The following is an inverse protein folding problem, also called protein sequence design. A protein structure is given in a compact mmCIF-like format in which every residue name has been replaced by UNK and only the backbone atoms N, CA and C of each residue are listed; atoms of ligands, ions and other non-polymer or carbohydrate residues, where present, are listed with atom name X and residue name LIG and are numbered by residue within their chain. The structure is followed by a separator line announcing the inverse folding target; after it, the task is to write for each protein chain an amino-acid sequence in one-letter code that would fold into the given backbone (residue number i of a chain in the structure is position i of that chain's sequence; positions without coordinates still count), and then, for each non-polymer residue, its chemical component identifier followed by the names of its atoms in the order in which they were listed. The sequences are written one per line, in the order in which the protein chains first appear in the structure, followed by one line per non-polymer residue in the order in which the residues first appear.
data_IF_770991498614
#
_entry.id   IF_770991498614
#
_cell.length_a   1.000
_cell.length_b   1.000
_cell.length_c   1.000
_cell.angle_alpha   90.00
_cell.angle_beta   90.00
_cell.angle_gamma   90.00
#
_symmetry.space_group_name_H-M   'P 1'
#
loop_
_entity.id
_entity.type
_entity.pdbx_description
1 polymer ?
#
# COMPACT_ATOMS: atom_id res chain seq x y z
N UNK A 1 -21.44 -50.85 12.52
CA UNK A 1 -20.36 -50.74 11.74
C UNK A 1 -18.97 -49.23 11.96
N UNK A 2 -18.96 -48.10 12.23
CA UNK A 2 -18.34 -47.12 12.21
C UNK A 2 -17.38 -47.63 13.64
N UNK A 3 -17.44 -47.49 14.66
CA UNK A 3 -16.95 -48.22 15.61
C UNK A 3 -16.15 -49.64 15.61
N UNK A 4 -16.35 -50.00 14.59
CA UNK A 4 -15.06 -51.10 14.40
C UNK A 4 -14.21 -50.71 13.21
N UNK A 5 -14.57 -49.62 12.09
CA UNK A 5 -13.63 -49.30 11.00
C UNK A 5 -12.54 -47.98 12.52
N UNK A 6 -13.21 -47.44 12.98
CA UNK A 6 -12.29 -46.61 14.08
C UNK A 6 -11.22 -47.06 14.70
N UNK A 7 -11.98 -48.60 15.59
CA UNK A 7 -11.06 -49.35 16.56
C UNK A 7 -9.56 -50.07 15.45
N UNK A 8 -10.03 -50.40 14.35
CA UNK A 8 -9.05 -50.90 13.23
C UNK A 8 -7.95 -49.83 13.10
N UNK A 9 -8.90 -49.18 12.62
CA UNK A 9 -7.65 -47.43 12.13
C UNK A 9 -6.59 -47.14 13.30
N UNK A 10 -7.25 -47.19 14.99
CA UNK A 10 -6.40 -46.83 15.68
C UNK A 10 -5.62 -48.12 15.98
N UNK A 11 -5.90 -49.07 15.70
CA UNK A 11 -4.80 -50.01 16.27
C UNK A 11 -3.35 -50.74 14.95
N UNK A 12 -3.85 -50.59 13.91
CA UNK A 12 -3.37 -49.92 13.00
C UNK A 12 -2.11 -48.59 12.90
N UNK A 13 -2.86 -47.64 13.36
CA UNK A 13 -1.55 -46.26 13.83
C UNK A 13 -0.87 -46.73 15.03
N UNK A 14 -1.36 -47.47 16.01
CA UNK A 14 -0.56 -48.23 17.13
C UNK A 14 0.81 -48.99 16.48
N UNK A 15 0.43 -49.63 15.74
CA UNK A 15 0.80 -50.83 15.43
C UNK A 15 2.44 -50.97 15.01
N UNK A 16 2.14 -49.13 13.66
CA UNK A 16 2.50 -48.39 13.05
C UNK A 16 3.35 -46.95 13.48
N UNK A 17 3.91 -46.69 14.75
CA UNK A 17 3.68 -45.58 15.16
C UNK A 17 5.00 -44.79 14.00
N UNK A 18 5.85 -45.52 13.48
CA UNK A 18 6.46 -44.18 12.74
C UNK A 18 6.28 -43.45 11.34
N UNK A 19 5.67 -44.32 10.74
CA UNK A 19 4.50 -44.44 9.49
C UNK A 19 3.34 -43.43 9.72
N UNK A 20 2.97 -43.76 10.33
CA UNK A 20 1.75 -42.95 11.31
C UNK A 20 1.86 -41.34 11.60
N UNK A 21 3.00 -41.16 12.25
CA UNK A 21 3.34 -39.84 12.59
C UNK A 21 4.14 -39.42 11.51
N UNK A 22 4.66 -39.71 10.73
CA UNK A 22 5.55 -38.91 8.98
C UNK A 22 3.69 -38.95 8.83
N UNK A 23 3.06 -39.72 8.55
CA UNK A 23 1.43 -39.41 7.74
C UNK A 23 0.79 -38.24 8.60
N UNK A 24 0.70 -38.22 9.57
CA UNK A 24 0.00 -37.20 10.38
C UNK A 24 0.25 -36.14 10.39
N UNK A 25 1.60 -35.85 10.40
CA UNK A 25 3.09 -34.95 10.14
C UNK A 25 2.35 -34.16 9.23
N UNK A 26 2.63 -34.87 7.82
CA UNK A 26 2.80 -34.74 6.12
C UNK A 26 1.56 -34.03 5.60
N UNK A 27 0.04 -34.67 6.42
CA UNK A 27 -1.25 -34.22 5.74
C UNK A 27 -1.53 -33.38 7.02
N UNK A 28 -1.20 -32.99 8.07
CA UNK A 28 -1.52 -31.74 8.62
C UNK A 28 -0.26 -30.73 8.10
N UNK A 29 1.15 -30.61 7.86
CA UNK A 29 1.60 -29.41 7.20
C UNK A 29 0.69 -29.14 5.80
N UNK A 30 0.01 -30.46 5.32
CA UNK A 30 -0.38 -30.41 3.62
C UNK A 30 -1.85 -28.90 3.66
N UNK A 31 -2.43 -29.51 5.06
CA UNK A 31 -4.10 -28.94 5.16
C UNK A 31 -3.38 -27.19 5.80
N UNK A 32 -2.34 -27.44 6.55
CA UNK A 32 -2.26 -25.90 7.36
C UNK A 32 -1.49 -24.95 5.71
N UNK A 33 -0.94 -25.72 4.89
CA UNK A 33 -0.19 -25.00 3.61
C UNK A 33 -1.58 -24.38 2.87
N UNK A 34 -2.43 -25.57 2.57
CA UNK A 34 -3.87 -24.74 1.69
C UNK A 34 -4.75 -24.31 2.67
N UNK A 35 -4.37 -24.08 3.59
CA UNK A 35 -5.47 -22.67 4.42
C UNK A 35 -4.86 -21.66 4.33
N UNK A 36 -3.50 -21.42 5.14
CA UNK A 36 -2.61 -20.38 4.67
C UNK A 36 -2.72 -19.80 3.39
N UNK A 37 -2.67 -20.68 2.44
CA UNK A 37 -2.84 -20.26 0.89
C UNK A 37 -4.62 -19.25 0.55
N UNK A 38 -5.42 -19.99 1.01
CA UNK A 38 -6.87 -20.11 1.24
C UNK A 38 -7.09 -18.82 1.76
N UNK A 39 -6.15 -18.36 2.92
CA UNK A 39 -6.32 -17.25 3.97
C UNK A 39 -5.82 -15.38 3.42
N UNK A 40 -4.41 -16.09 2.52
CA UNK A 40 -3.96 -14.93 1.55
C UNK A 40 -4.58 -14.82 0.84
N UNK A 41 -5.65 -15.61 -0.10
CA UNK A 41 -5.71 -15.18 -1.27
C UNK A 41 -7.21 -14.46 -0.92
N UNK A 42 -7.80 -14.97 0.58
CA UNK A 42 -9.08 -13.78 0.54
C UNK A 42 -8.64 -12.72 1.22
N UNK A 43 -7.70 -12.51 1.82
CA UNK A 43 -7.49 -11.03 2.04
C UNK A 43 -6.67 -10.50 0.80
N UNK A 44 -6.27 -10.54 0.06
CA UNK A 44 -6.02 -10.23 -1.12
C UNK A 44 -7.39 -9.90 -2.39
N UNK A 45 -8.36 -10.09 -2.00
CA UNK A 45 -9.67 -10.46 -2.95
C UNK A 45 -10.61 -9.68 -2.24
N UNK A 46 -11.02 -10.11 -1.13
CA UNK A 46 -11.94 -9.92 -0.12
C UNK A 46 -12.36 -8.30 -0.33
N UNK A 47 -13.27 -7.37 0.06
CA UNK A 47 -13.81 -6.30 0.32
C UNK A 47 -13.43 -5.75 1.60
N UNK A 48 -12.34 -5.67 1.88
CA UNK A 48 -11.64 -5.27 3.42
C UNK A 48 -11.26 -3.92 3.06
N UNK A 49 -11.71 -3.13 4.35
CA UNK A 49 -11.44 -2.05 4.69
C UNK A 49 -9.92 -1.94 4.86
N UNK A 50 -9.16 -1.10 4.12
CA UNK A 50 -9.63 0.25 3.76
C UNK A 50 -10.20 -0.04 1.91
N UNK A 51 -9.88 -1.29 1.24
CA UNK A 51 -9.97 -1.47 0.17
C UNK A 51 -11.21 -1.95 -0.37
N UNK A 52 -12.37 -1.49 0.53
CA UNK A 52 -13.73 -2.09 -0.29
C UNK A 52 -14.41 -2.40 -0.89
N UNK A 53 -13.96 -1.30 -2.14
CA UNK A 53 -14.35 -1.59 -3.51
C UNK A 53 -13.45 -2.29 -4.71
N UNK A 54 -13.25 -3.49 -4.02
CA UNK A 54 -11.62 -3.67 -4.58
C UNK A 54 -12.42 -4.82 -6.09
N UNK A 55 -13.58 -4.99 -5.75
CA UNK A 55 -14.14 -5.63 -6.75
C UNK A 55 -14.56 -5.08 -8.13
N UNK A 56 -14.37 -3.77 -7.93
CA UNK A 56 -14.83 -2.71 -9.09
C UNK A 56 -14.04 -1.92 -9.35
N UNK A 57 -12.35 -2.26 -9.05
CA UNK A 57 -11.94 -1.15 -8.37
C UNK A 57 -10.63 -1.32 -9.87
N UNK A 58 -10.14 -0.91 -10.61
CA UNK A 58 -9.13 -0.91 -12.06
C UNK A 58 -7.96 -0.23 -11.12
N UNK A 59 -6.82 -1.38 -11.27
CA UNK A 59 -5.22 -0.71 -11.23
C UNK A 59 -4.67 -0.23 -12.46
N UNK A 60 -3.89 0.72 -12.90
CA UNK A 60 -3.44 1.04 -14.17
C UNK A 60 -1.82 1.33 -13.39
N UNK A 61 -0.96 0.75 -13.20
CA UNK A 61 0.16 0.59 -12.88
C UNK A 61 1.51 1.25 -13.61
N UNK A 62 1.10 0.80 -14.49
CA UNK A 62 2.24 1.09 -16.09
C UNK A 62 1.52 1.71 -17.26
N UNK A 63 2.73 2.76 -17.74
CA UNK A 63 2.30 2.41 -19.51
C UNK A 63 3.54 2.09 -20.00
N UNK A 64 3.05 1.40 -21.66
CA UNK A 64 3.85 1.33 -22.36
C UNK A 64 4.27 2.23 -23.72
N UNK A 65 5.28 2.87 -23.43
CA UNK A 65 5.85 3.98 -24.57
C UNK A 65 6.52 3.19 -25.84
N UNK A 66 5.98 2.84 -26.91
CA UNK A 66 6.16 2.16 -27.95
C UNK A 66 6.68 3.48 -29.24
N UNK A 67 7.62 3.03 -29.47
CA UNK A 67 8.08 4.55 -30.21
C UNK A 67 8.68 3.34 -31.98
N UNK A 68 7.49 4.43 -32.39
CA UNK A 68 7.08 4.09 -33.95
C UNK A 68 8.34 3.19 -34.82
N UNK A 69 9.45 3.97 -34.90
CA UNK A 69 10.87 3.54 -35.51
C UNK A 69 11.99 2.47 -35.07
N UNK A 70 11.69 2.76 -33.28
CA UNK A 70 12.83 1.62 -33.26
C UNK A 70 11.84 0.18 -32.26
N UNK A 71 12.71 -0.86 -32.24
CA UNK A 71 12.22 -1.64 -31.75
C UNK A 71 12.11 -1.84 -29.95
N UNK A 72 11.83 -1.02 -29.64
CA UNK A 72 12.60 -0.26 -28.34
C UNK A 72 10.98 -0.23 -27.53
N UNK A 73 10.43 -0.98 -26.26
CA UNK A 73 9.49 -0.81 -25.75
C UNK A 73 9.72 -0.69 -24.13
N UNK A 74 9.77 0.69 -23.76
CA UNK A 74 9.82 1.16 -22.60
C UNK A 74 7.98 1.42 -21.55
N UNK A 75 8.58 0.43 -20.39
CA UNK A 75 7.25 -0.36 -19.36
C UNK A 75 7.85 0.98 -18.09
N UNK A 76 7.18 1.76 -17.64
CA UNK A 76 7.40 2.15 -16.61
C UNK A 76 5.96 3.02 -16.28
N UNK A 77 5.99 3.25 -14.91
CA UNK A 77 4.82 4.22 -14.09
C UNK A 77 4.26 5.09 -14.77
N UNK A 78 3.45 5.55 -14.50
CA UNK A 78 2.59 6.91 -15.73
C UNK A 78 3.24 8.22 -14.85
N UNK A 79 3.40 9.39 -15.63
CA UNK A 79 3.81 10.43 -15.79
C UNK A 79 2.79 11.34 -15.05
N UNK A 80 2.94 12.36 -14.28
CA UNK A 80 2.02 13.64 -14.19
C UNK A 80 1.29 13.91 -14.98
N UNK A 81 1.42 14.28 -16.60
CA UNK A 81 0.86 14.58 -17.46
C UNK A 81 -0.16 14.01 -18.02
N UNK A 82 0.35 12.48 -18.01
CA UNK A 82 -0.27 11.35 -18.38
C UNK A 82 -1.42 11.07 -17.35
N UNK A 83 -0.90 11.58 -15.89
CA UNK A 83 -2.50 11.41 -15.36
C UNK A 83 -3.31 12.48 -15.39
N UNK A 84 -3.23 13.78 -15.62
CA UNK A 84 -3.58 14.80 -15.82
C UNK A 84 -4.59 14.80 -17.22
N UNK A 85 -4.11 14.67 -18.06
CA UNK A 85 -4.41 14.43 -19.40
C UNK A 85 -5.31 13.28 -19.94
N UNK A 86 -5.05 12.08 -19.37
CA UNK A 86 -5.84 10.75 -19.73
C UNK A 86 -6.67 9.86 -19.12
N UNK A 87 -6.25 10.58 -17.55
CA UNK A 87 -7.51 9.94 -16.21
C UNK A 87 -8.10 10.75 -15.89
N UNK A 88 -7.77 11.94 -15.47
CA UNK A 88 -8.42 13.31 -14.94
C UNK A 88 -9.29 13.59 -15.57
N UNK A 89 -9.67 13.23 -17.17
CA UNK A 89 -10.61 13.30 -18.01
C UNK A 89 -11.98 12.79 -18.35
N UNK A 90 -11.29 11.49 -17.79
CA UNK A 90 -12.52 10.31 -17.69
C UNK A 90 -13.65 10.84 -17.23
N UNK A 91 -14.45 10.86 -18.11
CA UNK A 91 -16.12 10.79 -17.94
C UNK A 91 -17.15 9.65 -16.70
N UNK A 92 -16.29 8.37 -17.45
CA UNK A 92 -17.29 7.17 -17.21
C UNK A 92 -16.71 6.50 -15.50
N UNK A 93 -15.48 6.77 -14.82
CA UNK A 93 -15.53 6.01 -13.79
C UNK A 93 -16.32 7.45 -12.49
N UNK A 94 -16.62 6.10 -11.24
CA UNK A 94 -17.04 7.04 -10.48
C UNK A 94 -15.87 8.30 -9.78
N UNK A 95 -14.82 7.78 -9.58
CA UNK A 95 -13.90 8.06 -9.06
C UNK A 95 -12.07 7.77 -9.59
N UNK A 96 -11.73 8.34 -9.93
CA UNK A 96 -10.31 8.92 -9.89
C UNK A 96 -9.19 9.00 -9.32
N UNK A 97 -8.44 8.07 -8.33
CA UNK A 97 -7.44 8.29 -7.29
C UNK A 97 -6.06 8.01 -8.14
N UNK A 98 -4.49 8.90 -7.75
CA UNK A 98 -3.65 8.79 -8.02
C UNK A 98 -2.45 8.64 -6.72
N UNK A 99 -1.65 7.35 -6.98
CA UNK A 99 -0.70 7.08 -5.90
C UNK A 99 0.43 6.62 -6.35
N UNK A 100 1.42 6.72 -5.40
CA UNK A 100 2.89 6.02 -6.01
C UNK A 100 2.67 4.61 -5.20
N UNK A 101 3.48 3.81 -6.03
CA UNK A 101 3.83 2.37 -4.98
C UNK A 101 4.79 2.79 -4.11
N UNK A 102 5.30 2.30 -2.96
CA UNK A 102 6.36 2.59 -2.10
C UNK A 102 7.43 2.03 -2.77
N UNK A 103 7.52 0.84 -2.91
CA UNK A 103 8.78 0.14 -3.45
C UNK A 103 9.65 1.01 -4.33
N UNK A 104 8.56 1.55 -5.58
CA UNK A 104 8.78 2.10 -6.67
C UNK A 104 9.30 3.61 -6.24
N UNK A 105 9.25 4.53 -5.32
CA UNK A 105 9.35 5.74 -4.88
C UNK A 105 10.28 5.43 -4.22
N UNK A 106 10.75 4.14 -3.10
CA UNK A 106 12.49 4.06 -2.81
C UNK A 106 13.49 3.34 -3.93
N UNK A 107 12.96 2.91 -4.68
CA UNK A 107 13.55 2.47 -5.88
C UNK A 107 14.38 3.95 -6.61
N UNK A 108 13.22 5.04 -6.61
CA UNK A 108 13.81 6.25 -7.30
C UNK A 108 14.15 7.18 -6.62
N UNK A 109 14.30 7.58 -5.37
CA UNK A 109 14.68 8.26 -4.09
C UNK A 109 15.30 7.43 -3.45
N UNK A 110 15.85 6.52 -3.30
CA UNK A 110 16.42 5.76 -2.25
C UNK A 110 15.26 5.37 -1.03
N UNK A 111 16.48 5.32 0.40
CA UNK A 111 15.39 5.06 1.72
C UNK A 111 14.91 6.44 1.85
N UNK A 112 13.81 6.51 2.66
CA UNK A 112 13.18 7.92 3.05
C UNK A 112 13.19 7.66 4.63
N UNK A 113 13.37 8.59 5.48
CA UNK A 113 13.96 8.35 6.47
C UNK A 113 12.86 9.62 7.06
N UNK A 114 11.96 9.31 8.28
CA UNK A 114 11.07 10.51 9.01
C UNK A 114 12.03 10.65 11.06
N UNK A 115 11.59 11.82 11.20
CA UNK A 115 12.22 12.56 12.39
C UNK A 115 11.48 13.33 13.05
N UNK A 116 11.66 13.51 14.26
CA UNK A 116 11.40 14.68 14.60
C UNK A 116 12.05 16.27 14.54
N UNK A 117 11.57 17.13 13.83
CA UNK A 117 11.94 17.87 14.12
C UNK A 117 13.19 18.63 15.09
N UNK A 118 14.61 18.62 14.59
CA UNK A 118 15.70 18.65 15.53
C UNK A 118 16.08 17.64 16.53
N UNK A 119 15.16 16.39 16.05
CA UNK A 119 15.70 14.75 16.84
C UNK A 119 16.79 14.37 16.12
N UNK A 120 17.53 13.82 16.60
CA UNK A 120 18.40 12.75 16.20
C UNK A 120 18.32 11.64 15.67
N UNK A 121 17.35 10.74 16.43
CA UNK A 121 16.22 9.53 15.85
C UNK A 121 15.77 9.47 14.61
N UNK A 122 16.43 8.96 13.71
CA UNK A 122 15.69 8.78 12.32
C UNK A 122 15.18 7.27 12.04
N UNK A 123 13.92 6.99 11.69
CA UNK A 123 13.07 6.07 11.59
C UNK A 123 13.35 5.59 10.05
N UNK A 124 13.78 4.54 8.96
CA UNK A 124 13.06 4.35 7.75
C UNK A 124 11.74 4.09 7.94
N UNK A 125 11.19 4.79 7.10
CA UNK A 125 9.49 4.82 6.45
C UNK A 125 9.70 4.66 5.15
N UNK A 126 7.97 3.47 5.07
CA UNK A 126 7.54 3.42 4.13
C UNK A 126 6.69 4.44 3.50
N UNK A 127 6.83 5.36 2.84
CA UNK A 127 6.14 6.45 2.45
C UNK A 127 5.46 6.05 0.55
N UNK A 128 4.03 6.16 0.90
CA UNK A 128 3.31 6.49 -0.19
C UNK A 128 2.93 8.10 -0.65
N UNK A 129 2.73 8.77 -1.95
CA UNK A 129 2.38 9.56 -1.96
C UNK A 129 1.27 9.33 -2.67
N UNK A 130 0.26 10.52 -2.63
CA UNK A 130 -1.39 10.39 -3.04
C UNK A 130 -1.79 11.67 -3.32
N UNK A 131 -2.86 11.48 -4.18
CA UNK A 131 -3.93 12.78 -4.57
C UNK A 131 -4.96 12.68 -3.37
N UNK A 132 -5.47 13.75 -3.14
CA UNK A 132 -6.87 13.76 -1.89
C UNK A 132 -8.65 12.92 -2.56
N UNK A 133 -7.81 12.25 -3.54
CA UNK A 133 -9.28 11.26 -3.98
C UNK A 133 -8.91 10.17 -3.44
N UNK A 134 -7.98 9.77 -2.89
CA UNK A 134 -7.26 8.55 -2.85
C UNK A 134 -7.71 8.36 -1.20
N UNK A 135 -8.22 9.27 -0.31
CA UNK A 135 -8.79 9.14 1.35
C UNK A 135 -10.25 9.11 0.56
N UNK A 136 -11.05 9.88 -0.58
CA UNK A 136 -12.29 8.80 -0.62
C UNK A 136 -12.59 7.34 -1.25
N UNK A 137 -11.75 7.23 -2.08
CA UNK A 137 -11.55 5.35 -2.83
C UNK A 137 -11.66 4.71 -1.81
N UNK A 138 -10.41 5.20 -0.94
CA UNK A 138 -9.82 4.09 0.24
C UNK A 138 -10.56 4.20 1.59
N UNK A 139 -10.95 3.11 2.36
CA UNK A 139 -11.57 3.85 3.72
C UNK A 139 -10.96 3.49 4.39
N UNK A 140 -9.95 4.73 5.14
CA UNK A 140 -9.09 4.35 5.84
C UNK A 140 -10.01 4.47 7.63
N UNK A 141 -9.73 3.86 8.48
CA UNK A 141 -9.96 4.13 10.13
C UNK A 141 -9.28 4.90 10.51
N UNK A 142 -9.58 6.26 10.60
CA UNK A 142 -9.03 7.74 11.02
C UNK A 142 -8.68 7.45 12.39
N UNK A 143 -7.92 7.49 13.09
CA UNK A 143 -7.58 7.32 14.81
C UNK A 143 -7.96 9.03 15.53
N UNK A 144 -7.20 9.96 14.75
CA UNK A 144 -7.45 10.96 15.05
C UNK A 144 -7.71 11.84 13.82
N UNK A 145 -7.90 12.90 13.38
CA UNK A 145 -7.74 14.23 12.20
C UNK A 145 -8.43 13.41 11.02
N UNK A 146 -8.08 13.55 9.81
CA UNK A 146 -8.57 13.29 8.72
C UNK A 146 -7.17 13.35 7.67
N UNK A 147 -7.79 12.78 6.31
CA UNK A 147 -6.42 12.86 4.95
C UNK A 147 -6.98 14.30 4.50
N UNK A 148 -5.74 14.78 3.61
CA UNK A 148 -5.46 15.92 3.74
C UNK A 148 -6.46 16.17 2.15
N UNK A 149 -6.99 17.77 2.48
CA UNK A 149 -8.24 17.74 0.99
C UNK A 149 -7.55 18.36 -0.26
N UNK A 150 -8.49 18.35 -1.06
CA UNK A 150 -8.29 18.63 -2.48
C UNK A 150 -7.64 20.13 -3.04
N UNK A 151 -8.08 21.32 -1.84
CA UNK A 151 -7.42 22.34 -1.66
C UNK A 151 -6.07 22.10 -0.69
N UNK A 152 -5.63 21.23 -0.03
CA UNK A 152 -4.52 21.17 0.66
C UNK A 152 -3.20 20.99 -0.54
N UNK A 153 -4.06 19.63 -1.34
CA UNK A 153 -3.22 19.31 -2.81
C UNK A 153 -2.63 20.14 -3.88
N UNK A 154 -3.97 21.00 -4.54
CA UNK A 154 -3.73 21.78 -5.39
C UNK A 154 -2.88 22.78 -4.57
N UNK A 155 -2.70 23.11 -3.23
CA UNK A 155 -1.81 24.22 -3.33
C UNK A 155 -0.08 23.96 -2.66
N UNK A 156 -0.18 22.40 -2.80
CA UNK A 156 1.15 22.11 -2.22
C UNK A 156 1.53 21.75 -0.92
N UNK A 157 0.80 22.22 0.01
CA UNK A 157 0.47 22.14 1.21
C UNK A 157 0.74 20.83 1.56
N UNK A 158 2.41 21.21 2.95
CA UNK A 158 3.05 20.06 3.29
C UNK A 158 2.18 19.29 4.70
N UNK A 159 1.08 18.60 3.98
CA UNK A 159 0.65 17.65 5.33
C UNK A 159 0.60 16.36 4.66
N UNK A 160 0.82 15.20 5.96
CA UNK A 160 1.17 14.19 6.22
C UNK A 160 -0.07 13.71 7.29
N UNK A 161 -0.23 12.04 6.74
CA UNK A 161 -1.17 11.30 7.40
C UNK A 161 -0.27 10.35 7.69
N UNK A 162 0.00 9.96 9.05
CA UNK A 162 0.39 8.52 9.73
C UNK A 162 -0.43 7.36 10.17
N UNK A 163 0.71 6.49 10.27
CA UNK A 163 0.08 4.97 10.48
C UNK A 163 -0.13 4.96 12.09
N UNK A 164 -0.65 4.28 12.42
CA UNK A 164 -0.86 4.55 13.90
C UNK A 164 0.42 4.16 15.35
N UNK A 165 1.29 3.18 14.21
CA UNK A 165 2.74 2.57 14.87
C UNK A 165 3.68 3.72 14.59
N UNK A 166 3.14 4.38 13.62
CA UNK A 166 4.64 5.14 12.68
C UNK A 166 4.31 6.52 13.90
N UNK A 167 3.62 6.76 13.89
CA UNK A 167 2.72 8.15 15.34
C UNK A 167 3.31 7.65 16.84
N UNK A 168 3.25 6.01 16.92
CA UNK A 168 3.57 5.56 18.35
C UNK A 168 5.24 5.58 18.35
N UNK A 169 5.57 5.47 17.23
CA UNK A 169 7.36 5.56 17.32
C UNK A 169 8.38 6.44 17.05
N UNK A 170 7.71 7.70 16.48
CA UNK A 170 7.90 9.03 16.52
C UNK A 170 8.07 9.79 17.75
N UNK A 171 6.90 9.61 18.00
CA UNK A 171 5.89 10.79 19.12
C UNK A 171 5.85 10.08 20.71
N UNK A 172 5.89 8.95 20.89
CA UNK A 172 5.30 7.94 21.94
C UNK A 172 3.69 8.29 21.77
N UNK A 173 2.84 8.44 21.15
CA UNK A 173 1.32 8.53 21.19
C UNK A 173 0.78 8.68 19.89
N UNK A 174 -0.59 8.89 19.66
CA UNK A 174 -1.08 9.15 18.59
C UNK A 174 -1.76 10.15 18.60
N UNK A 175 -2.36 10.99 19.52
CA UNK A 175 -2.76 12.74 19.69
C UNK A 175 -1.60 13.20 18.87
N UNK A 176 -1.21 13.51 17.51
CA UNK A 176 -0.30 14.05 17.22
C UNK A 176 -0.26 15.38 15.88
N UNK A 177 -2.18 15.71 15.95
CA UNK A 177 -2.48 16.39 14.91
C UNK A 177 -2.08 17.89 15.00
N UNK A 178 -1.80 18.51 13.86
CA UNK A 178 -0.87 20.16 13.77
C UNK A 178 0.46 19.50 14.61
N UNK A 179 1.08 18.86 14.72
CA UNK A 179 2.38 18.59 15.28
C UNK A 179 3.25 18.08 13.69
N UNK A 180 4.67 19.21 13.71
CA UNK A 180 5.85 18.90 12.67
C UNK A 180 6.43 17.63 12.31
N UNK A 181 6.82 16.67 11.44
CA UNK A 181 7.30 15.48 11.21
C UNK A 181 8.28 16.24 10.08
N UNK A 182 9.26 15.97 10.27
CA UNK A 182 10.63 15.87 8.99
C UNK A 182 10.66 14.41 7.87
N UNK A 183 10.36 14.42 7.12
CA UNK A 183 10.84 13.41 6.03
C UNK A 183 11.73 14.03 4.72
N UNK A 184 12.71 13.21 5.15
CA UNK A 184 13.75 13.28 4.23
C UNK A 184 14.24 14.74 4.13
N UNK A 185 14.50 15.58 5.30
CA UNK A 185 14.69 16.54 5.60
C UNK A 185 13.70 17.99 5.15
N UNK A 186 12.47 17.39 4.93
CA UNK A 186 11.30 18.17 4.47
C UNK A 186 10.31 18.11 5.59
N UNK A 187 10.13 19.66 6.47
CA UNK A 187 8.76 19.67 7.37
C UNK A 187 7.65 19.52 6.55
N UNK A 188 6.56 18.44 7.42
CA UNK A 188 5.37 17.92 7.03
C UNK A 188 4.66 18.39 8.19
N UNK A 189 3.75 18.99 8.42
CA UNK A 189 2.16 19.27 9.12
C UNK A 189 1.08 17.76 9.17
N UNK A 190 1.07 17.23 10.57
CA UNK A 190 0.58 16.11 10.54
C UNK A 190 -0.97 16.55 10.63
N UNK A 191 -1.83 15.94 9.78
CA UNK A 191 -3.32 16.45 9.26
C UNK A 191 -4.39 15.09 9.78
N UNK A 192 -3.67 13.71 9.90
CA UNK A 192 -4.45 12.52 10.57
C UNK A 192 -3.27 11.62 11.00
N UNK A 193 -4.06 10.46 11.92
CA UNK A 193 -3.45 9.11 12.27
C UNK A 193 -4.51 8.06 11.78
N UNK A 194 -4.03 7.11 11.22
CA UNK A 194 -5.00 6.13 10.99
C UNK A 194 -4.59 4.99 11.55
N UNK A 195 -5.43 3.73 11.68
CA UNK A 195 -5.30 2.85 11.93
C UNK A 195 -3.64 2.02 11.11
N UNK A 196 -2.88 0.86 11.47
CA UNK A 196 -2.68 0.14 11.03
C UNK A 196 -3.06 -0.65 9.83
N UNK A 197 -2.61 -0.44 8.66
CA UNK A 197 -3.01 -1.45 7.58
C UNK A 197 -2.07 -2.41 7.42
N UNK A 198 -2.69 -4.07 7.23
CA UNK A 198 -1.82 -5.09 7.00
C UNK A 198 -1.00 -4.91 5.83
N UNK A 199 0.34 -5.33 5.68
CA UNK A 199 1.17 -5.42 4.98
C UNK A 199 0.51 -6.36 3.34
N UNK A 200 -0.03 -7.01 3.80
CA UNK A 200 -0.93 -8.03 2.49
C UNK A 200 -1.66 -6.99 1.46
N UNK A 201 -2.51 -5.58 1.96
CA UNK A 201 -3.08 -4.84 1.48
C UNK A 201 -1.80 -3.71 0.15
N UNK A 202 -1.54 -4.39 -0.47
CA UNK A 202 -0.11 -3.39 -1.11
C UNK A 202 -0.56 -2.72 -1.86
N UNK A 203 -1.72 -2.15 -1.98
CA UNK A 203 -2.33 -1.05 -2.79
C UNK A 203 -2.67 0.10 -1.83
N UNK A 204 -2.80 -0.07 -0.45
CA UNK A 204 -3.17 1.63 0.57
C UNK A 204 -1.60 1.10 1.05
N UNK A 205 -0.51 -0.08 1.15
CA UNK A 205 -0.08 -0.18 2.83
C UNK A 205 1.32 1.08 2.76
N UNK A 206 1.60 1.90 3.67
CA UNK A 206 2.37 2.84 3.79
C UNK A 206 2.52 2.58 5.51
N UNK A 207 3.72 3.23 5.89
CA UNK A 207 3.61 4.26 6.94
C UNK A 207 3.51 4.96 7.33
N UNK A 208 3.69 5.82 5.90
CA UNK A 208 3.03 7.20 5.89
C UNK A 208 2.62 7.90 4.57
N UNK A 209 1.51 8.88 4.46
CA UNK A 209 0.98 9.57 2.71
C UNK A 209 1.29 10.57 3.34
N UNK A 210 1.95 11.34 1.90
CA UNK A 210 1.88 12.68 1.68
C UNK A 210 1.54 12.82 0.10
N UNK A 211 0.87 14.02 0.34
CA UNK A 211 0.79 14.31 -1.25
C UNK A 211 1.51 14.68 -2.41
N UNK A 212 1.66 14.00 -3.55
CA UNK A 212 2.15 13.62 -4.47
C UNK A 212 3.06 14.97 -5.64
N UNK A 213 2.28 15.95 -4.71
CA UNK A 213 2.64 17.63 -4.92
C UNK A 213 3.88 18.24 -4.54
N UNK A 214 4.03 17.68 -2.85
CA UNK A 214 5.15 17.97 -2.20
C UNK A 214 6.62 17.67 -2.39
N UNK A 215 6.17 16.08 -3.34
CA UNK A 215 7.58 15.60 -3.71
C UNK A 215 8.31 16.02 -4.73
N UNK A 216 9.67 16.86 -4.97
CA UNK A 216 9.94 17.21 -5.99
C UNK A 216 10.39 16.01 -7.12
N UNK A 217 10.88 14.90 -6.54
CA UNK A 217 11.67 13.98 -7.22
C UNK A 217 10.19 13.21 -7.82
N UNK A 218 8.82 12.86 -7.60
CA UNK A 218 7.50 12.57 -8.32
C UNK A 218 7.37 13.77 -9.38
N UNK A 219 7.43 15.19 -8.84
CA UNK A 219 7.38 16.73 -9.91
C UNK A 219 8.05 16.47 -10.72
N UNK A 220 9.08 16.60 -10.78
CA UNK A 220 10.58 16.91 -11.85
C UNK A 220 10.89 15.71 -12.61
N UNK A 221 10.35 14.07 -12.05
CA UNK A 221 10.69 13.21 -13.11
C UNK A 221 9.46 12.79 -13.63
N UNK A 222 8.28 13.73 -13.44
CA UNK A 222 7.35 13.67 -14.27
C UNK A 222 7.19 15.12 -14.98
N UNK A 223 7.99 15.50 -15.78
CA UNK A 223 8.53 16.78 -16.67
C UNK A 223 7.37 16.74 -18.02
N UNK A 224 6.80 17.73 -18.04
CA UNK A 224 5.76 17.84 -19.07
C UNK A 224 6.04 17.04 -20.40
N UNK A 225 7.41 16.64 -20.97
CA UNK A 225 7.40 15.75 -22.00
C UNK A 225 7.33 15.19 -21.85
N UNK A 226 7.69 13.88 -20.60
CA UNK A 226 7.83 12.57 -20.60
C UNK A 226 6.26 12.02 -20.33
N UNK A 227 6.10 10.55 -21.18
CA UNK A 227 5.22 9.57 -20.55
C UNK A 227 5.22 8.93 -19.32
N UNK A 228 6.57 8.63 -19.06
CA UNK A 228 7.36 8.07 -18.16
C UNK A 228 6.97 9.08 -16.35
N UNK A 229 6.44 8.53 -15.11
CA UNK A 229 6.82 8.99 -13.97
C UNK A 229 6.85 7.55 -12.94
N UNK A 230 6.40 8.03 -11.74
CA UNK A 230 6.34 7.20 -10.88
C UNK A 230 4.84 7.16 -10.33
N UNK A 231 3.90 7.50 -10.68
CA UNK A 231 2.60 7.26 -10.62
C UNK A 231 1.59 6.37 -10.82
N UNK A 232 1.05 5.54 -10.18
CA UNK A 232 -0.29 4.98 -10.91
C UNK A 232 -1.30 5.66 -10.59
N UNK A 233 -2.17 4.63 -11.10
CA UNK A 233 -3.78 5.04 -11.57
C UNK A 233 -5.05 4.12 -10.92
N UNK A 234 -5.86 4.65 -9.89
CA UNK A 234 -6.88 3.48 -9.24
C UNK A 234 -8.47 4.20 -9.78
N UNK A 235 -8.92 3.57 -10.62
CA UNK A 235 -10.20 3.93 -10.92
C UNK A 235 -11.45 2.86 -10.10
#
# INVERSE_FOLDING_TARGET
MYKQYFRQAWNLMTQNRFYSTVYIIGTGMAIAMVMVLAIVFHARTANIAPEIHRDRMLLVPRAAAIKKDEQGMMNSNLSRKTVKECFYTLQTPELVAVGTNPDNLNYLIGDIYTKLPGGADQFKTMVMSTDANFWKMFQFSFIHGNGYLQADFESGIRKVVLSETMARKIFGKTDVINMSVMVNEIEYNISGVVKDVSSVMSLVYADIWVPYTTLSSVTETSNAENIVGALQVYI
#
